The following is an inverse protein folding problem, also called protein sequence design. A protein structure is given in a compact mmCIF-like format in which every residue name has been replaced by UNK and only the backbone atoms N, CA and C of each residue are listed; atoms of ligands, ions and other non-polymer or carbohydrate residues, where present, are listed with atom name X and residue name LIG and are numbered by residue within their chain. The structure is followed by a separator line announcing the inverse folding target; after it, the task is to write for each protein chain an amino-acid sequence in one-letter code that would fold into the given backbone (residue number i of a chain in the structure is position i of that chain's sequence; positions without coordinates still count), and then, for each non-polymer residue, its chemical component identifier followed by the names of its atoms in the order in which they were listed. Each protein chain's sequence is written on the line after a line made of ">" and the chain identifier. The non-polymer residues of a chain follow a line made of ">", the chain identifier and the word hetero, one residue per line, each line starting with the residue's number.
data_IF_059749270953
#
_entry.id   IF_059749270953
#
_cell.length_a   1.000
_cell.length_b   1.000
_cell.length_c   1.000
_cell.angle_alpha   90.00
_cell.angle_beta   90.00
_cell.angle_gamma   90.00
#
_symmetry.space_group_name_H-M   'P 1'
#
loop_
_entity.id
_entity.type
_entity.pdbx_description
1 polymer ?
#
# COMPACT_ATOMS: atom_id res chain seq x y z
N UNK A 1 -44.43 2.75 -37.22
CA UNK A 1 -43.30 1.85 -37.92
C UNK A 1 -42.91 1.73 -36.18
N UNK A 2 -43.00 0.27 -35.88
CA UNK A 2 -42.24 0.01 -34.76
C UNK A 2 -40.55 0.12 -34.77
N UNK A 3 -39.98 0.91 -33.99
CA UNK A 3 -38.54 1.54 -33.80
C UNK A 3 -37.95 -0.07 -33.32
N UNK A 4 -36.75 -0.09 -34.40
CA UNK A 4 -36.08 -1.17 -33.87
C UNK A 4 -35.17 -0.89 -32.54
N UNK A 5 -35.24 -2.09 -31.79
CA UNK A 5 -34.50 -2.30 -30.27
C UNK A 5 -32.98 -1.43 -30.44
N UNK A 6 -32.32 -1.34 -31.98
CA UNK A 6 -31.07 -0.99 -32.34
C UNK A 6 -31.00 0.49 -32.22
N UNK A 7 -31.97 0.47 -33.15
CA UNK A 7 -32.38 2.30 -33.14
C UNK A 7 -32.44 2.92 -31.91
N UNK A 8 -33.14 2.39 -31.02
CA UNK A 8 -33.60 2.92 -29.66
C UNK A 8 -32.32 2.50 -28.58
N UNK A 9 -31.66 1.67 -29.43
CA UNK A 9 -30.09 1.74 -28.28
C UNK A 9 -29.06 3.17 -29.00
N UNK A 10 -29.40 2.75 -30.09
CA UNK A 10 -28.11 4.31 -30.43
C UNK A 10 -28.93 5.73 -30.13
N UNK A 11 -30.04 5.93 -30.24
CA UNK A 11 -30.70 6.90 -29.56
C UNK A 11 -30.52 6.81 -28.22
N UNK A 12 -30.36 6.50 -27.57
CA UNK A 12 -29.91 5.96 -25.85
C UNK A 12 -29.02 6.55 -25.45
N UNK A 13 -27.75 6.02 -26.41
CA UNK A 13 -26.74 6.68 -26.54
C UNK A 13 -26.08 7.83 -26.81
N UNK A 14 -27.10 8.29 -27.26
CA UNK A 14 -26.60 9.82 -28.06
C UNK A 14 -27.40 10.34 -26.85
N UNK A 15 -28.29 10.18 -26.32
CA UNK A 15 -29.06 10.79 -25.22
C UNK A 15 -27.98 11.06 -23.71
N UNK A 16 -27.35 9.56 -23.56
CA UNK A 16 -26.50 9.41 -22.42
C UNK A 16 -24.98 10.30 -22.77
N UNK A 17 -24.56 10.74 -24.54
CA UNK A 17 -23.52 10.99 -24.82
C UNK A 17 -23.73 12.87 -24.18
N UNK A 18 -24.93 13.27 -24.32
CA UNK A 18 -25.76 14.75 -24.11
C UNK A 18 -25.56 14.80 -22.50
N UNK A 19 -25.85 13.59 -21.77
CA UNK A 19 -26.14 13.75 -20.24
C UNK A 19 -24.60 14.08 -19.97
N UNK A 20 -24.21 13.08 -20.42
CA UNK A 20 -22.65 13.17 -19.83
C UNK A 20 -21.43 14.34 -19.67
N UNK A 21 -22.01 15.36 -21.08
CA UNK A 21 -21.13 16.31 -21.17
C UNK A 21 -21.81 17.45 -20.33
N UNK A 22 -22.93 17.25 -19.67
CA UNK A 22 -23.71 18.18 -19.03
C UNK A 22 -23.31 17.93 -17.32
N UNK A 23 -22.96 16.63 -17.16
CA UNK A 23 -22.98 15.95 -15.86
C UNK A 23 -21.97 17.10 -15.52
N UNK A 24 -21.56 17.16 -14.01
CA UNK A 24 -20.22 17.57 -13.06
C UNK A 24 -20.09 16.58 -12.75
N UNK A 25 -18.67 16.77 -12.19
CA UNK A 25 -17.52 15.53 -12.25
C UNK A 25 -18.09 14.66 -10.97
N UNK A 26 -18.13 15.94 -9.89
CA UNK A 26 -18.74 15.19 -8.51
C UNK A 26 -20.13 14.08 -8.75
N UNK A 27 -20.67 13.96 -9.85
CA UNK A 27 -22.12 13.23 -9.95
C UNK A 27 -21.60 11.86 -10.18
N UNK A 28 -20.27 11.43 -10.74
CA UNK A 28 -19.76 10.42 -11.51
C UNK A 28 -18.99 9.48 -10.43
N UNK A 29 -20.23 9.18 -9.70
CA UNK A 29 -19.90 8.13 -8.75
C UNK A 29 -20.07 6.58 -8.68
N UNK A 30 -19.89 6.08 -7.69
CA UNK A 30 -20.04 4.70 -7.43
C UNK A 30 -21.59 4.25 -8.25
N UNK A 31 -22.49 4.70 -8.09
CA UNK A 31 -23.86 4.37 -8.99
C UNK A 31 -23.50 4.37 -10.53
N UNK A 32 -23.03 5.71 -11.13
CA UNK A 32 -23.12 5.65 -12.19
C UNK A 32 -22.02 4.61 -12.80
N UNK A 33 -20.70 3.93 -12.14
CA UNK A 33 -19.71 3.05 -12.18
C UNK A 33 -20.23 1.79 -12.18
N UNK A 34 -21.46 1.49 -11.29
CA UNK A 34 -21.85 0.00 -11.42
C UNK A 34 -22.89 -0.38 -12.66
N UNK A 35 -23.52 0.76 -12.77
CA UNK A 35 -24.30 0.86 -14.01
C UNK A 35 -23.69 0.88 -15.28
N UNK A 36 -22.74 1.18 -15.32
CA UNK A 36 -21.51 0.83 -16.56
C UNK A 36 -20.85 -0.39 -16.62
N UNK A 37 -20.60 -0.62 -15.55
CA UNK A 37 -20.42 -2.43 -15.40
C UNK A 37 -21.48 -3.34 -15.97
N UNK A 38 -22.26 -2.98 -15.65
CA UNK A 38 -24.14 -3.54 -15.43
C UNK A 38 -24.23 -3.67 -16.71
N UNK A 39 -23.81 -2.49 -17.83
CA UNK A 39 -24.22 -2.25 -19.33
C UNK A 39 -23.18 -2.90 -20.08
N UNK A 40 -21.95 -2.78 -19.54
CA UNK A 40 -20.58 -3.79 -20.73
C UNK A 40 -21.04 -5.37 -19.91
N UNK A 41 -20.88 -6.07 -19.05
CA UNK A 41 -21.71 -6.98 -18.84
C UNK A 41 -22.78 -7.73 -19.69
N UNK A 42 -23.91 -7.06 -19.79
CA UNK A 42 -25.15 -7.14 -20.58
C UNK A 42 -24.73 -6.83 -22.19
N UNK A 43 -23.15 -6.92 -22.81
CA UNK A 43 -22.49 -6.79 -23.79
C UNK A 43 -22.37 -8.20 -24.10
N UNK A 44 -21.50 -8.82 -23.33
CA UNK A 44 -20.80 -9.88 -23.39
C UNK A 44 -20.80 -10.57 -21.92
N UNK A 45 -21.21 -11.40 -21.21
CA UNK A 45 -21.50 -11.76 -19.80
C UNK A 45 -20.25 -13.85 -19.90
N UNK A 46 -18.88 -12.99 -19.33
CA UNK A 46 -17.51 -14.59 -19.44
C UNK A 46 -18.54 -15.57 -18.37
N UNK A 47 -19.42 -14.97 -17.54
CA UNK A 47 -19.78 -16.33 -16.31
C UNK A 47 -20.69 -17.52 -17.70
N UNK A 48 -20.98 -17.09 -18.90
CA UNK A 48 -21.64 -17.47 -19.80
C UNK A 48 -20.66 -18.87 -20.29
N UNK A 49 -19.70 -18.42 -20.24
CA UNK A 49 -18.58 -19.32 -20.76
C UNK A 49 -19.01 -21.23 -20.68
N UNK A 50 -19.49 -21.45 -19.21
CA UNK A 50 -19.74 -22.67 -19.01
C UNK A 50 -21.24 -23.58 -19.67
N UNK A 51 -22.05 -22.62 -20.34
CA UNK A 51 -23.11 -22.84 -21.31
C UNK A 51 -22.69 -23.18 -22.59
N UNK A 52 -21.69 -23.04 -23.37
CA UNK A 52 -20.95 -23.85 -24.49
C UNK A 52 -19.69 -24.69 -24.22
N UNK A 53 -19.53 -25.34 -25.56
CA UNK A 53 -18.62 -26.76 -25.13
C UNK A 53 -17.05 -26.29 -24.85
N UNK A 54 -16.51 -24.79 -25.08
CA UNK A 54 -15.22 -24.50 -25.30
C UNK A 54 -15.40 -23.03 -25.78
N UNK A 55 -13.99 -22.36 -24.95
CA UNK A 55 -14.36 -20.98 -25.39
C UNK A 55 -14.18 -20.84 -26.75
N UNK A 56 -13.58 -21.44 -27.91
CA UNK A 56 -14.23 -20.44 -28.80
C UNK A 56 -15.30 -20.47 -29.41
N UNK A 57 -16.12 -21.38 -29.23
CA UNK A 57 -17.66 -21.48 -29.76
C UNK A 57 -18.35 -20.65 -28.79
N UNK A 58 -17.94 -20.43 -27.68
CA UNK A 58 -18.96 -18.90 -27.00
C UNK A 58 -18.29 -17.64 -28.00
N UNK A 59 -17.05 -17.27 -27.75
CA UNK A 59 -16.53 -16.28 -28.70
C UNK A 59 -17.10 -16.35 -30.31
N UNK A 60 -17.52 -17.44 -31.14
CA UNK A 60 -17.97 -17.67 -32.29
C UNK A 60 -19.73 -17.28 -32.06
N UNK A 61 -20.38 -17.88 -31.27
CA UNK A 61 -21.73 -17.41 -30.97
C UNK A 61 -22.00 -16.16 -30.89
N UNK A 62 -20.77 -15.21 -30.24
CA UNK A 62 -21.27 -13.83 -29.61
C UNK A 62 -19.88 -12.86 -30.16
N UNK A 63 -18.93 -13.47 -31.72
CA UNK A 63 -18.25 -12.69 -32.28
C UNK A 63 -18.42 -11.01 -32.43
N UNK A 64 -19.37 -10.63 -32.59
CA UNK A 64 -20.27 -9.21 -32.80
C UNK A 64 -20.11 -8.61 -31.29
N UNK A 65 -20.22 -9.05 -30.54
CA UNK A 65 -20.42 -8.74 -29.14
C UNK A 65 -19.24 -8.37 -28.32
N UNK A 66 -18.12 -9.56 -28.75
CA UNK A 66 -16.82 -9.53 -28.48
C UNK A 66 -16.30 -8.29 -29.17
N UNK A 67 -16.36 -8.20 -30.43
CA UNK A 67 -15.51 -7.45 -31.36
C UNK A 67 -16.08 -5.91 -30.71
N UNK A 68 -17.25 -5.38 -30.22
CA UNK A 68 -18.12 -4.23 -29.63
C UNK A 68 -16.84 -4.30 -28.70
N UNK A 69 -16.99 -4.38 -27.86
CA UNK A 69 -16.13 -4.78 -26.33
C UNK A 69 -14.74 -4.68 -26.76
N UNK A 70 -14.35 -5.05 -27.97
CA UNK A 70 -12.73 -4.94 -28.24
C UNK A 70 -12.35 -3.50 -28.64
N UNK A 71 -13.72 -3.00 -29.33
CA UNK A 71 -13.56 -1.68 -29.95
C UNK A 71 -13.81 -0.41 -28.97
N UNK A 72 -14.70 -0.89 -27.86
CA UNK A 72 -14.62 0.03 -26.41
C UNK A 72 -13.20 -0.07 -26.24
N UNK A 73 -12.69 -1.16 -25.84
CA UNK A 73 -11.29 -1.03 -24.99
C UNK A 73 -10.38 -0.29 -25.63
N UNK A 74 -10.73 -0.64 -27.26
CA UNK A 74 -8.99 0.47 -28.26
C UNK A 74 -9.29 1.55 -28.14
N UNK A 75 -10.72 1.61 -28.21
CA UNK A 75 -11.10 3.19 -28.34
C UNK A 75 -10.82 4.01 -27.12
N UNK A 76 -10.94 2.99 -25.73
CA UNK A 76 -10.55 3.87 -24.09
C UNK A 76 -9.20 3.74 -24.57
N UNK A 77 -8.48 2.62 -24.93
CA UNK A 77 -6.86 2.89 -24.71
C UNK A 77 -6.28 3.27 -25.33
N UNK A 78 -6.57 3.82 -26.87
CA UNK A 78 -5.54 4.61 -27.69
C UNK A 78 -6.23 6.29 -27.59
N UNK A 79 -7.69 6.75 -27.29
CA UNK A 79 -7.98 7.84 -27.21
C UNK A 79 -8.22 8.84 -25.69
N UNK A 80 -8.24 7.86 -25.00
CA UNK A 80 -9.08 8.60 -24.17
C UNK A 80 -7.97 8.13 -23.16
N UNK A 81 -7.35 7.52 -22.61
CA UNK A 81 -6.40 7.23 -21.89
C UNK A 81 -5.53 8.47 -21.42
N UNK A 82 -6.04 9.43 -20.32
CA UNK A 82 -5.55 10.35 -19.96
C UNK A 82 -4.23 10.76 -20.36
N UNK A 83 -3.50 11.38 -21.09
CA UNK A 83 -1.62 11.12 -21.32
C UNK A 83 -0.98 12.07 -21.20
N UNK A 84 -0.82 12.50 -19.82
CA UNK A 84 -0.22 13.88 -19.35
C UNK A 84 1.66 13.65 -19.18
N UNK A 85 2.20 14.48 -19.10
CA UNK A 85 3.98 14.56 -18.36
C UNK A 85 3.90 15.31 -17.38
N UNK A 86 4.59 14.08 -16.80
CA UNK A 86 4.85 14.36 -14.86
C UNK A 86 6.02 15.36 -14.68
N UNK A 87 6.28 15.78 -13.95
CA UNK A 87 6.98 16.95 -13.37
C UNK A 87 8.84 16.40 -13.86
N UNK A 88 9.05 14.68 -13.81
CA UNK A 88 9.70 13.91 -13.84
C UNK A 88 10.04 13.92 -15.53
N UNK A 89 9.06 14.60 -16.47
CA UNK A 89 8.71 14.35 -17.61
C UNK A 89 8.06 13.29 -18.04
N UNK A 90 7.98 12.13 -17.37
CA UNK A 90 7.40 10.78 -17.84
C UNK A 90 6.09 11.00 -18.19
N UNK A 91 5.71 9.66 -18.77
CA UNK A 91 4.38 10.18 -19.62
C UNK A 91 3.68 9.19 -18.02
N UNK A 92 2.50 10.11 -17.91
CA UNK A 92 1.62 10.09 -16.49
C UNK A 92 0.17 9.53 -16.93
N UNK A 93 -0.67 8.61 -16.54
CA UNK A 93 -1.75 7.97 -16.79
C UNK A 93 -2.99 8.02 -16.30
N UNK A 94 -4.17 7.98 -15.79
CA UNK A 94 -5.20 8.11 -15.21
C UNK A 94 -5.08 6.02 -14.78
N UNK A 95 -5.06 5.72 -13.78
CA UNK A 95 -5.03 4.18 -12.98
C UNK A 95 -6.63 4.29 -13.31
N UNK A 96 -6.79 3.12 -14.15
CA UNK A 96 -8.44 2.45 -14.44
C UNK A 96 -8.10 1.22 -12.88
N UNK A 97 -7.42 0.83 -12.49
CA UNK A 97 -7.46 -0.27 -11.33
C UNK A 97 -7.35 0.36 -9.76
N UNK A 98 -7.06 1.51 -9.64
CA UNK A 98 -6.81 2.07 -8.14
C UNK A 98 -7.72 3.05 -8.11
N UNK A 99 -8.90 2.88 -7.65
CA UNK A 99 -9.73 4.24 -7.38
C UNK A 99 -9.37 5.37 -6.96
N UNK A 100 -9.63 6.47 -7.48
CA UNK A 100 -9.65 7.62 -6.96
C UNK A 100 -9.44 7.95 -5.03
N UNK A 101 -8.83 7.07 -3.95
CA UNK A 101 -9.11 7.06 -2.62
C UNK A 101 -9.09 8.58 -2.12
N UNK A 102 -8.63 9.43 -2.90
CA UNK A 102 -8.53 10.85 -2.22
C UNK A 102 -9.35 11.53 -3.05
N UNK A 103 -10.38 12.31 -1.60
CA UNK A 103 -11.37 13.33 -2.55
C UNK A 103 -10.77 14.94 -2.63
N UNK A 104 -9.51 15.22 -2.46
CA UNK A 104 -8.87 16.29 -2.49
C UNK A 104 -7.55 15.62 -3.62
N UNK A 105 -7.25 14.62 -3.87
CA UNK A 105 -6.12 14.38 -4.62
C UNK A 105 -6.61 13.60 -6.21
N UNK A 106 -5.46 13.25 -6.43
CA UNK A 106 -5.67 12.35 -7.92
C UNK A 106 -4.49 11.60 -8.34
N UNK A 107 -4.67 10.63 -7.87
CA UNK A 107 -4.48 8.82 -8.54
C UNK A 107 -3.74 8.62 -9.59
N UNK A 108 -2.65 8.51 -10.23
CA UNK A 108 -2.32 8.61 -11.37
C UNK A 108 -1.38 6.94 -11.27
N UNK A 109 -0.70 6.62 -12.99
CA UNK A 109 0.78 5.65 -13.08
C UNK A 109 1.66 6.76 -14.07
N UNK A 110 2.68 6.57 -13.52
CA UNK A 110 3.66 7.28 -14.21
C UNK A 110 4.78 6.18 -14.41
N UNK A 111 4.76 6.06 -15.92
CA UNK A 111 5.99 5.03 -16.28
C UNK A 111 5.95 5.41 -18.33
N UNK A 112 6.21 4.24 -18.93
CA UNK A 112 6.67 4.49 -20.08
C UNK A 112 5.43 3.63 -21.14
N UNK A 113 4.95 2.52 -20.38
CA UNK A 113 3.95 1.49 -20.53
C UNK A 113 3.13 1.93 -19.90
N UNK A 114 1.55 1.98 -21.08
CA UNK A 114 0.21 1.91 -20.93
C UNK A 114 -0.24 1.02 -19.37
N UNK A 115 -0.84 1.79 -18.27
CA UNK A 115 -1.29 1.08 -16.75
C UNK A 115 0.24 0.48 -16.13
N UNK A 116 0.92 0.43 -16.43
CA UNK A 116 2.19 0.33 -16.07
C UNK A 116 3.70 1.16 -15.16
N UNK A 117 3.92 1.16 -14.77
CA UNK A 117 4.77 2.14 -13.98
C UNK A 117 4.13 2.39 -12.22
N UNK A 118 4.69 3.45 -11.72
CA UNK A 118 4.67 4.26 -10.20
C UNK A 118 3.62 4.66 -9.90
N UNK A 119 2.76 4.56 -9.14
CA UNK A 119 1.32 4.73 -8.82
C UNK A 119 1.88 5.85 -8.01
N UNK A 120 1.18 7.47 -8.51
CA UNK A 120 1.93 8.38 -8.10
C UNK A 120 0.58 8.82 -7.65
N UNK A 121 0.44 9.75 -6.50
CA UNK A 121 -0.24 10.74 -5.97
C UNK A 121 -0.39 12.39 -5.54
N UNK A 122 -0.62 12.95 -6.73
CA UNK A 122 -0.74 14.77 -6.40
C UNK A 122 -2.18 15.24 -5.42
N UNK A 123 -1.58 15.73 -4.56
CA UNK A 123 -2.11 16.40 -3.09
C UNK A 123 -1.33 17.60 -2.55
N UNK A 124 -2.68 18.56 -2.23
CA UNK A 124 -1.97 19.42 -1.60
C UNK A 124 -1.10 20.30 -2.65
N UNK A 125 -1.44 20.24 -3.63
CA UNK A 125 0.14 20.96 -4.65
C UNK A 125 1.31 20.20 -4.56
N UNK A 126 1.71 18.76 -4.25
CA UNK A 126 2.63 17.84 -4.02
C UNK A 126 2.12 16.60 -4.72
N UNK A 127 3.48 16.17 -5.22
CA UNK A 127 3.51 14.88 -5.91
C UNK A 127 4.06 14.08 -4.98
N UNK A 128 3.63 13.00 -5.05
CA UNK A 128 3.71 11.50 -4.05
C UNK A 128 3.53 10.59 -4.56
N UNK A 129 5.04 9.57 -3.86
CA UNK A 129 4.88 8.18 -4.77
C UNK A 129 4.45 6.53 -4.11
N UNK A 130 3.96 6.25 -4.62
CA UNK A 130 3.46 4.88 -3.39
C UNK A 130 4.29 3.86 -3.08
N UNK A 131 4.94 3.91 -1.72
CA UNK A 131 5.75 2.31 -1.38
C UNK A 131 4.78 1.80 -1.01
N UNK A 132 4.98 -0.21 -1.44
CA UNK A 132 4.03 -1.03 -0.11
C UNK A 132 4.29 -1.00 0.63
N UNK A 133 3.22 -0.45 1.71
CA UNK A 133 2.85 -0.53 2.83
C UNK A 133 2.71 -2.05 3.12
N UNK A 134 2.07 -3.03 3.06
CA UNK A 134 1.28 -4.46 2.38
C UNK A 134 2.14 -5.27 1.82
N UNK A 135 2.80 -6.36 2.66
CA UNK A 135 2.63 -7.61 1.53
C UNK A 135 1.30 -8.55 0.80
N UNK A 136 0.59 -7.03 0.02
CA UNK A 136 -0.79 -7.55 -0.63
C UNK A 136 -0.53 -8.81 -1.96
N UNK A 137 -0.99 -9.65 -1.69
CA UNK A 137 -0.92 -10.84 -2.61
C UNK A 137 -1.70 -10.84 -3.65
N UNK A 138 -1.79 -11.92 -4.69
CA UNK A 138 -2.98 -12.11 -5.63
C UNK A 138 -3.92 -12.73 -5.04
N UNK A 139 -5.13 -12.37 -5.59
CA UNK A 139 -6.28 -12.76 -5.14
C UNK A 139 -6.86 -11.98 -3.54
N UNK A 140 -6.40 -10.70 -2.95
CA UNK A 140 -6.55 -9.96 -2.03
C UNK A 140 -7.13 -9.06 -2.81
N UNK A 141 -8.27 -8.27 -1.36
CA UNK A 141 -8.21 -6.68 -1.60
C UNK A 141 -6.93 -6.05 -1.16
N UNK A 142 -6.73 -5.14 -2.24
CA UNK A 142 -5.90 -4.11 -1.99
C UNK A 142 -6.62 -3.06 -1.53
N UNK A 143 -6.55 -2.02 -0.34
CA UNK A 143 -7.04 -0.76 0.05
C UNK A 143 -6.17 0.04 0.18
N UNK A 144 -6.73 0.87 0.66
CA UNK A 144 -5.50 2.48 0.91
C UNK A 144 -4.32 2.55 1.37
N UNK A 145 -4.62 1.44 2.51
CA UNK A 145 -3.52 1.31 3.50
C UNK A 145 -2.23 0.57 3.09
N UNK A 146 -2.42 -0.44 1.85
CA UNK A 146 -1.81 -1.05 1.49
C UNK A 146 -0.77 -0.31 1.07
N UNK A 147 -0.45 0.64 0.71
CA UNK A 147 0.40 1.90 0.53
C UNK A 147 0.86 2.87 1.04
N UNK A 148 2.16 3.11 1.17
CA UNK A 148 2.16 4.60 1.81
C UNK A 148 2.84 5.52 0.42
N UNK A 149 2.41 7.25 0.76
CA UNK A 149 3.17 8.04 -0.36
C UNK A 149 4.20 8.39 0.51
N UNK A 150 4.91 8.71 -0.31
CA UNK A 150 6.23 9.39 0.06
C UNK A 150 6.79 11.03 -0.85
N UNK A 151 6.85 11.73 -0.64
CA UNK A 151 7.69 13.00 -1.21
C UNK A 151 9.09 12.58 -1.79
N UNK A 152 9.05 13.81 -3.77
CA UNK A 152 10.39 13.53 -3.64
C UNK A 152 11.68 13.64 -2.77
N UNK A 153 10.92 15.10 -1.81
CA UNK A 153 12.28 15.58 -0.73
C UNK A 153 12.27 14.61 0.27
N UNK A 154 11.58 13.82 0.45
CA UNK A 154 11.46 12.59 1.91
C UNK A 154 12.37 11.76 0.97
N UNK A 155 12.30 11.18 0.07
CA UNK A 155 12.92 9.95 -0.83
C UNK A 155 15.18 10.61 -0.83
N UNK A 156 14.45 11.53 -1.25
CA UNK A 156 15.70 12.98 -1.61
C UNK A 156 16.62 12.58 0.03
N UNK A 157 16.28 12.83 1.20
CA UNK A 157 16.61 12.90 2.35
C UNK A 157 17.08 11.69 2.84
N UNK A 158 16.46 10.80 2.73
CA UNK A 158 17.12 9.33 2.70
C UNK A 158 18.44 9.03 1.87
N UNK A 159 17.86 9.10 0.75
CA UNK A 159 19.27 8.80 -0.14
C UNK A 159 20.47 9.82 0.23
N UNK A 160 20.58 10.98 0.94
CA UNK A 160 21.46 11.46 1.57
C UNK A 160 21.75 10.92 2.97
N UNK A 161 20.70 10.50 3.91
CA UNK A 161 20.99 9.85 5.24
C UNK A 161 21.89 8.50 4.54
N UNK A 162 21.87 7.92 3.80
CA UNK A 162 21.85 6.64 3.85
C UNK A 162 23.60 6.44 3.15
N UNK A 163 23.83 7.33 2.03
CA UNK A 163 24.93 8.46 1.37
C UNK A 163 26.09 8.83 2.76
N UNK A 164 25.61 9.70 3.62
CA UNK A 164 25.84 10.11 4.82
C UNK A 164 27.10 9.01 5.50
N UNK A 165 25.62 7.77 5.74
CA UNK A 165 25.99 6.31 6.98
C UNK A 165 26.52 5.63 5.83
N UNK A 166 27.68 5.66 4.82
CA UNK A 166 28.76 5.06 3.99
C UNK A 166 27.89 4.09 3.42
N UNK A 167 26.72 4.16 3.06
CA UNK A 167 26.38 2.86 2.05
C UNK A 167 26.79 3.47 0.56
N UNK A 168 28.22 3.39 0.39
CA UNK A 168 28.51 3.67 -0.89
C UNK A 168 28.00 2.88 -1.96
N UNK A 169 27.46 1.52 -1.93
CA UNK A 169 27.35 0.74 -3.14
C UNK A 169 25.69 0.60 -2.99
N UNK A 170 24.63 0.95 -4.29
CA UNK A 170 23.49 0.09 -4.10
C UNK A 170 23.04 -1.09 -3.74
N UNK A 171 23.95 -2.02 -4.34
CA UNK A 171 24.42 -3.46 -3.76
C UNK A 171 24.44 -3.54 -1.74
N UNK A 172 24.78 -2.87 -1.26
CA UNK A 172 24.65 -2.44 -0.43
C UNK A 172 23.28 -2.23 1.06
N UNK A 173 22.50 -1.49 -0.21
CA UNK A 173 21.19 -1.32 0.15
C UNK A 173 20.11 -3.06 0.12
N UNK A 174 20.53 -3.90 -0.73
CA UNK A 174 19.98 -4.89 -0.52
C UNK A 174 20.42 -6.07 0.37
N UNK A 175 21.54 -5.92 0.88
CA UNK A 175 22.30 -6.54 1.90
C UNK A 175 21.00 -6.69 3.25
N UNK A 176 20.90 -5.51 3.58
CA UNK A 176 19.97 -6.06 4.86
C UNK A 176 18.63 -6.88 4.66
N UNK A 177 17.81 -7.11 2.90
CA UNK A 177 16.89 -7.27 2.71
C UNK A 177 17.04 -8.76 3.10
N UNK A 178 18.49 -8.92 1.77
CA UNK A 178 19.05 -10.30 1.93
C UNK A 178 19.38 -11.23 3.31
N UNK A 179 20.20 -10.56 4.66
CA UNK A 179 20.13 -10.49 5.32
C UNK A 179 18.97 -11.23 6.08
N UNK A 180 17.65 -10.34 6.52
CA UNK A 180 16.53 -10.53 6.91
C UNK A 180 15.83 -11.93 6.23
N UNK A 181 15.70 -12.46 4.89
CA UNK A 181 15.68 -13.54 3.84
C UNK A 181 16.14 -14.48 4.32
N UNK A 182 17.21 -14.40 5.20
CA UNK A 182 18.29 -15.77 5.14
C UNK A 182 18.17 -16.17 6.88
N UNK A 183 18.11 -15.03 7.83
CA UNK A 183 17.52 -15.20 8.95
C UNK A 183 15.68 -16.03 9.15
N UNK A 184 15.23 -15.68 8.29
CA UNK A 184 13.85 -16.26 8.39
C UNK A 184 14.01 -17.48 7.40
N UNK A 185 14.98 -18.22 6.45
CA UNK A 185 14.74 -19.15 6.29
C UNK A 185 15.74 -20.42 6.87
N UNK A 186 16.73 -19.78 7.60
CA UNK A 186 17.43 -20.45 8.73
C UNK A 186 16.10 -21.02 10.16
N UNK A 187 15.44 -20.16 9.93
CA UNK A 187 14.10 -20.28 11.09
C UNK A 187 14.53 -19.80 12.30
N UNK A 188 15.59 -18.65 12.45
CA UNK A 188 16.01 -18.03 13.57
C UNK A 188 14.88 -17.29 14.47
N UNK A 189 15.10 -17.95 15.75
CA UNK A 189 13.85 -17.91 16.78
C UNK A 189 14.10 -16.75 17.77
N UNK A 190 14.93 -16.30 17.49
CA UNK A 190 15.85 -15.37 18.29
C UNK A 190 15.75 -13.89 18.34
N UNK A 191 14.47 -13.01 19.01
CA UNK A 191 13.98 -11.85 19.44
C UNK A 191 15.31 -10.99 19.11
N UNK A 192 16.55 -11.09 19.88
CA UNK A 192 17.05 -9.92 20.34
C UNK A 192 17.95 -10.09 18.53
N UNK A 193 18.18 -11.42 17.73
CA UNK A 193 18.88 -10.78 17.28
C UNK A 193 18.13 -10.43 15.59
N UNK A 194 16.74 -10.13 15.42
CA UNK A 194 16.15 -9.11 14.88
C UNK A 194 16.28 -7.84 15.28
N UNK A 195 16.32 -7.46 16.89
CA UNK A 195 16.55 -6.01 17.39
C UNK A 195 17.89 -5.50 16.95
N UNK A 196 18.69 -6.03 16.89
CA UNK A 196 20.11 -6.32 16.53
C UNK A 196 20.11 -5.85 14.90
N UNK A 197 19.53 -6.64 14.13
CA UNK A 197 19.39 -6.27 12.69
C UNK A 197 18.87 -5.07 12.30
N UNK A 198 17.59 -4.75 13.19
CA UNK A 198 16.95 -3.40 13.03
C UNK A 198 17.79 -2.39 13.61
N UNK A 199 18.91 -2.26 14.32
CA UNK A 199 19.92 -1.71 15.02
C UNK A 199 20.54 -1.40 13.77
N UNK A 200 21.15 -2.03 13.47
CA UNK A 200 22.33 -1.88 12.08
C UNK A 200 21.66 -1.38 10.79
N UNK A 201 20.13 -1.68 10.67
CA UNK A 201 19.77 -0.93 9.40
C UNK A 201 18.30 -0.72 9.79
N UNK A 202 17.67 0.88 10.83
CA UNK A 202 16.94 0.72 10.58
C UNK A 202 15.74 1.49 9.94
N UNK A 203 16.50 1.87 8.70
CA UNK A 203 16.07 2.68 7.70
C UNK A 203 14.72 1.41 7.08
N UNK A 204 14.63 0.15 7.40
CA UNK A 204 13.96 -0.81 7.02
C UNK A 204 13.03 -0.43 8.00
N UNK A 205 12.69 0.13 8.53
CA UNK A 205 10.87 0.40 9.45
C UNK A 205 10.50 2.14 9.14
N UNK A 206 11.37 2.40 7.82
CA UNK A 206 10.53 3.51 6.47
C UNK A 206 10.91 4.58 6.85
N UNK A 207 10.74 5.87 6.04
CA UNK A 207 11.24 7.31 5.32
C UNK A 207 10.42 7.57 6.26
N UNK A 208 9.56 7.72 7.20
CA UNK A 208 8.32 8.35 7.97
C UNK A 208 9.56 8.76 9.10
N UNK A 209 10.99 7.71 9.65
CA UNK A 209 11.99 8.36 10.62
C UNK A 209 12.59 8.82 10.37
N UNK A 210 12.86 9.82 10.76
CA UNK A 210 14.67 10.52 10.58
C UNK A 210 15.28 9.91 11.46
N UNK A 211 15.09 9.30 12.80
CA UNK A 211 15.74 8.70 13.99
C UNK A 211 15.14 7.44 14.01
N UNK A 212 15.39 6.11 14.36
CA UNK A 212 15.00 5.17 15.12
C UNK A 212 16.21 4.81 16.58
N UNK A 213 15.80 4.85 17.42
CA UNK A 213 16.30 5.34 19.22
C UNK A 213 16.00 3.44 19.94
N UNK A 214 16.62 2.78 19.78
CA UNK A 214 16.61 1.29 21.10
C UNK A 214 16.29 1.32 22.06
N UNK A 215 15.64 0.73 22.70
CA UNK A 215 14.96 0.58 24.16
C UNK A 215 15.10 1.59 24.88
N UNK A 216 14.28 2.79 24.42
CA UNK A 216 13.97 4.07 25.75
C UNK A 216 13.15 3.47 26.48
N UNK A 217 13.64 3.88 27.86
CA UNK A 217 13.09 3.56 29.32
C UNK A 217 11.96 4.90 29.41
N UNK A 218 10.58 4.30 29.20
CA UNK A 218 9.52 5.15 29.89
C UNK A 218 9.36 4.93 31.33
N UNK A 219 9.22 3.77 31.76
CA UNK A 219 9.49 3.16 33.14
C UNK A 219 10.56 2.38 33.38
N UNK A 220 10.40 1.93 34.76
CA UNK A 220 10.96 0.49 34.74
C UNK A 220 10.43 -0.78 34.35
N UNK A 221 8.95 -0.95 33.99
CA UNK A 221 8.43 -2.15 33.42
C UNK A 221 7.71 -1.58 31.83
N UNK A 222 8.40 -0.56 31.32
CA UNK A 222 7.58 -0.36 29.98
C UNK A 222 9.01 -0.06 28.83
N UNK A 223 9.74 -1.17 28.40
CA UNK A 223 10.42 -0.46 27.83
C UNK A 223 10.58 -1.01 26.47
N UNK A 224 9.60 -0.39 25.27
CA UNK A 224 9.75 -1.01 23.65
C UNK A 224 10.81 -0.80 23.35
N UNK A 225 10.85 -1.59 22.58
CA UNK A 225 12.31 -2.03 21.44
C UNK A 225 12.80 -0.88 20.88
N UNK A 226 11.96 -0.18 20.32
CA UNK A 226 12.34 0.84 20.10
C UNK A 226 11.32 2.27 19.86
N UNK A 227 11.96 2.86 19.81
CA UNK A 227 10.92 4.66 18.64
C UNK A 227 11.38 4.74 17.88
N UNK A 228 10.58 5.80 17.26
CA UNK A 228 11.03 6.23 15.96
C UNK A 228 10.01 7.77 15.92
N UNK A 229 11.25 8.64 15.87
CA UNK A 229 11.08 9.94 15.57
C UNK A 229 10.85 10.54 14.19
N UNK A 230 9.59 11.51 13.79
CA UNK A 230 8.80 10.56 12.92
C UNK A 230 9.44 12.21 11.98
N UNK A 231 9.71 12.06 10.88
CA UNK A 231 9.71 13.21 9.74
C UNK A 231 8.94 14.34 9.76
N UNK A 232 8.04 14.24 9.88
CA UNK A 232 7.06 15.67 9.23
C UNK A 232 7.23 16.36 10.72
N UNK A 233 7.51 16.21 11.82
CA UNK A 233 6.53 16.83 13.43
C UNK A 233 7.24 16.39 14.05
N UNK A 234 8.18 15.69 14.21
CA UNK A 234 9.76 15.84 15.55
C UNK A 234 9.00 14.57 16.79
N UNK A 235 7.63 14.17 16.43
CA UNK A 235 7.10 13.43 17.70
C UNK A 235 7.22 11.86 17.13
N UNK A 236 7.02 11.26 18.11
CA UNK A 236 7.66 9.72 18.34
C UNK A 236 6.52 8.32 18.03
N UNK A 237 6.77 7.60 16.91
CA UNK A 237 6.18 6.14 16.88
C UNK A 237 6.90 4.93 18.47
N UNK A 238 6.48 4.36 18.78
CA UNK A 238 6.14 2.98 19.25
C UNK A 238 6.62 1.95 18.28
N UNK A 239 7.87 1.19 18.82
CA UNK A 239 8.02 -0.15 17.98
C UNK A 239 8.40 -1.28 18.93
N UNK A 240 7.78 -2.43 18.66
CA UNK A 240 7.76 -3.79 19.54
C UNK A 240 8.00 -4.85 18.69
N UNK A 241 8.69 -5.61 19.04
CA UNK A 241 8.91 -7.02 17.77
C UNK A 241 8.49 -8.11 18.84
N UNK A 242 8.57 -9.10 17.65
CA UNK A 242 8.59 -10.28 18.09
C UNK A 242 8.78 -11.27 17.28
N UNK A 243 9.69 -12.69 17.57
CA UNK A 243 9.79 -13.40 17.05
C UNK A 243 9.17 -13.65 16.00
N UNK A 244 9.83 -14.26 14.41
CA UNK A 244 8.80 -14.28 12.85
C UNK A 244 8.09 -15.61 13.44
N UNK A 245 8.09 -16.92 14.23
CA UNK A 245 7.34 -18.07 14.37
C UNK A 245 6.78 -18.24 15.28
N UNK A 246 6.47 -17.30 15.88
CA UNK A 246 5.42 -17.43 17.19
C UNK A 246 4.43 -17.64 16.28
N UNK A 247 3.85 -18.56 17.71
CA UNK A 247 2.18 -19.12 17.01
C UNK A 247 1.09 -18.04 17.16
N UNK A 248 0.36 -17.43 16.20
CA UNK A 248 -0.25 -16.13 16.09
C UNK A 248 -1.93 -16.69 16.37
N UNK A 249 -2.08 -18.10 15.74
CA UNK A 249 -3.26 -18.62 15.67
C UNK A 249 -3.64 -20.35 15.99
N UNK A 250 -4.92 -20.27 17.48
CA UNK A 250 -5.32 -21.48 17.17
C UNK A 250 -5.60 -21.71 15.99
N UNK A 251 -5.68 -23.48 16.09
CA UNK A 251 -6.57 -24.28 15.30
C UNK A 251 -8.13 -23.76 14.58
N UNK A 252 -8.76 -23.17 15.79
CA UNK A 252 -10.12 -22.75 15.33
C UNK A 252 -10.07 -21.19 15.05
N UNK A 253 -8.85 -20.56 14.36
CA UNK A 253 -8.78 -19.66 13.93
C UNK A 253 -8.99 -18.24 15.27
N UNK A 254 -8.85 -18.81 16.02
CA UNK A 254 -9.43 -17.92 17.17
C UNK A 254 -7.34 -17.52 17.82
N UNK A 255 -7.11 -16.21 18.20
CA UNK A 255 -5.91 -15.66 18.79
C UNK A 255 -5.05 -16.95 19.92
N UNK A 256 -3.91 -17.05 19.54
CA UNK A 256 -3.25 -18.00 21.04
C UNK A 256 -3.28 -16.87 22.11
N UNK A 257 -2.44 -17.12 23.44
CA UNK A 257 -2.08 -16.44 24.54
C UNK A 257 -0.97 -15.54 24.20
N UNK A 258 -0.01 -16.12 23.39
CA UNK A 258 1.13 -15.05 22.60
C UNK A 258 1.10 -14.14 21.91
N UNK A 259 -0.28 -13.92 21.30
CA UNK A 259 -0.77 -12.86 20.61
C UNK A 259 -1.18 -11.68 21.18
N UNK A 260 -2.29 -12.36 22.33
CA UNK A 260 -3.04 -11.41 22.95
C UNK A 260 -1.72 -10.86 24.13
N UNK A 261 -1.05 -11.73 24.82
CA UNK A 261 0.46 -10.75 25.44
C UNK A 261 1.05 -9.69 24.24
N UNK A 262 1.24 -10.01 23.44
CA UNK A 262 1.80 -9.04 22.67
C UNK A 262 1.21 -8.19 22.05
N UNK A 263 0.21 -8.21 21.73
CA UNK A 263 -1.37 -6.57 21.69
C UNK A 263 -1.40 -6.46 23.16
N UNK A 264 -1.51 -6.99 24.55
CA UNK A 264 -1.60 -6.15 25.44
C UNK A 264 -0.59 -5.24 25.95
N UNK A 265 0.15 -5.71 25.67
CA UNK A 265 2.36 -5.37 25.87
C UNK A 265 2.16 -3.66 25.03
N UNK A 266 1.54 -3.81 23.79
CA UNK A 266 1.35 -2.56 22.87
C UNK A 266 0.78 -1.42 23.43
N UNK A 267 -0.32 -2.05 23.42
CA UNK A 267 -1.53 -0.99 24.49
C UNK A 267 -1.46 -0.55 25.43
N UNK A 268 -0.44 -1.22 26.40
CA UNK A 268 -0.29 -0.91 27.35
C UNK A 268 1.11 0.83 27.83
N UNK A 269 1.46 0.32 25.98
CA UNK A 269 2.80 1.22 25.84
C UNK A 269 2.03 2.58 25.68
N UNK A 270 0.97 2.37 24.53
CA UNK A 270 0.24 3.69 23.98
C UNK A 270 -0.39 4.06 25.05
N UNK A 271 -0.96 3.08 26.36
CA UNK A 271 -1.64 4.05 27.44
C UNK A 271 -0.90 4.51 28.01
N UNK A 272 0.50 4.25 28.46
CA UNK A 272 1.14 5.02 29.22
C UNK A 272 1.92 5.85 28.95
N UNK A 273 2.11 6.22 27.29
CA UNK A 273 2.72 7.48 26.89
C UNK A 273 1.55 8.30 26.92
N UNK A 274 0.48 7.96 26.39
CA UNK A 274 -0.08 9.17 26.37
C UNK A 274 -1.20 9.52 27.84
N UNK A 275 -0.72 9.04 28.72
CA UNK A 275 -1.19 9.30 29.92
C UNK A 275 0.32 10.01 31.06
N UNK A 276 1.64 10.11 30.00
CA UNK A 276 2.36 10.75 30.79
C UNK A 276 3.50 11.54 30.18
N UNK A 277 2.40 11.73 29.13
CA UNK A 277 3.10 12.72 27.61
C UNK A 277 4.16 13.51 28.42
N UNK A 278 3.53 14.84 29.07
CA UNK A 278 4.34 15.83 29.98
C UNK A 278 5.58 15.27 30.76
N UNK A 279 5.51 14.28 31.78
CA UNK A 279 6.78 13.54 32.06
C UNK A 279 8.12 12.94 31.02
N UNK A 280 7.23 12.38 30.00
CA UNK A 280 8.07 11.84 28.67
C UNK A 280 9.18 12.88 28.13
N UNK A 281 8.17 14.09 28.09
CA UNK A 281 8.90 15.03 27.30
C UNK A 281 10.10 16.07 28.39
N UNK A 282 9.38 16.12 29.73
CA UNK A 282 10.36 17.03 30.32
C UNK A 282 11.34 16.51 31.17
N UNK A 283 11.36 15.06 31.34
CA UNK A 283 12.12 14.12 32.20
C UNK A 283 13.13 13.34 31.28
N UNK A 284 12.52 13.05 30.36
CA UNK A 284 13.25 11.84 29.69
C UNK A 284 13.43 12.31 27.93
N UNK A 285 13.09 13.88 27.36
CA UNK A 285 13.06 14.41 26.46
C UNK A 285 12.50 13.35 25.28
N UNK A 286 11.54 12.58 25.14
CA UNK A 286 10.59 11.36 24.55
C UNK A 286 9.06 12.56 24.79
N UNK A 287 9.04 12.49 23.49
CA UNK A 287 8.16 13.87 23.05
C UNK A 287 7.38 12.83 22.03
N UNK A 288 6.06 13.08 22.95
CA UNK A 288 5.10 11.71 21.84
C UNK A 288 3.48 12.91 21.64
N UNK A 289 2.93 12.78 20.49
CA UNK A 289 1.63 13.43 19.65
C UNK A 289 1.01 12.49 18.85
N UNK A 290 -0.08 11.76 19.44
CA UNK A 290 -1.03 10.88 18.10
C UNK A 290 -0.07 9.62 18.20
N UNK A 291 0.72 9.43 18.88
CA UNK A 291 1.36 7.77 18.70
C UNK A 291 0.62 7.17 18.23
N UNK A 292 1.69 6.36 17.00
CA UNK A 292 1.19 4.94 16.71
C UNK A 292 2.42 3.44 17.30
N UNK A 293 1.83 2.69 17.48
CA UNK A 293 2.38 1.70 18.01
C UNK A 293 2.57 0.58 17.18
N UNK A 294 3.88 0.24 16.36
CA UNK A 294 3.98 -0.93 15.45
C UNK A 294 3.99 -2.37 16.29
N UNK A 295 3.18 -2.93 15.91
CA UNK A 295 3.88 -4.52 16.36
C UNK A 295 4.19 -5.73 15.32
N UNK A 296 5.82 -5.65 15.40
CA UNK A 296 6.62 -6.41 14.21
C UNK A 296 6.31 -7.86 14.52
N UNK A 297 5.51 -8.64 13.88
CA UNK A 297 5.18 -10.03 14.56
C UNK A 297 4.73 -10.94 13.25
N UNK A 298 5.20 -12.30 13.07
CA UNK A 298 4.31 -13.24 11.93
C UNK A 298 5.23 -13.30 10.99
N UNK A 299 5.47 -14.32 10.17
CA UNK A 299 5.89 -14.19 9.07
C UNK A 299 4.73 -15.72 8.61
N UNK A 300 5.12 -15.18 7.20
CA UNK A 300 4.16 -16.38 6.19
C UNK A 300 3.33 -16.82 6.83
N UNK A 301 2.26 -16.17 6.65
CA UNK A 301 0.54 -15.86 7.29
C UNK A 301 0.03 -16.65 6.18
N UNK A 302 -1.43 -17.23 6.57
CA UNK A 302 -2.16 -17.69 5.07
C UNK A 302 -3.18 -16.40 4.90
N UNK A 303 -3.62 -16.04 3.82
CA UNK A 303 -4.89 -15.00 3.56
C UNK A 303 -5.63 -14.77 5.11
N UNK A 304 -6.22 -16.03 5.01
CA UNK A 304 -7.15 -15.74 6.83
C UNK A 304 -6.31 -15.56 7.26
N UNK A 305 -5.41 -15.88 8.10
CA UNK A 305 -4.37 -14.86 9.11
C UNK A 305 -4.08 -13.34 8.82
N UNK A 306 -3.85 -13.09 7.61
CA UNK A 306 -3.49 -11.97 7.61
C UNK A 306 -4.88 -10.87 7.56
N UNK A 307 -6.03 -11.48 6.93
CA UNK A 307 -7.10 -11.21 7.34
C UNK A 307 -7.57 -10.92 8.44
N UNK A 308 -7.52 -11.63 9.39
CA UNK A 308 -7.72 -11.62 10.87
C UNK A 308 -6.33 -10.37 11.70
N UNK A 309 -5.41 -10.38 11.30
CA UNK A 309 -4.75 -9.61 12.07
C UNK A 309 -5.16 -8.17 11.37
N UNK A 310 -5.78 -8.09 10.05
CA UNK A 310 -6.02 -6.54 9.73
C UNK A 310 -7.78 -6.25 10.46
N UNK A 311 -8.38 -6.96 10.99
CA UNK A 311 -9.25 -7.10 11.02
C UNK A 311 -9.09 -6.69 12.88
N UNK A 312 -8.20 -6.90 13.07
CA UNK A 312 -7.83 -6.99 14.62
C UNK A 312 -7.35 -5.47 14.88
N UNK A 313 -5.99 -4.99 13.46
CA UNK A 313 -5.42 -3.43 13.25
C UNK A 313 -6.83 -2.60 13.19
N UNK A 314 -8.24 -2.59 12.60
CA UNK A 314 -8.89 -2.18 12.44
C UNK A 314 -9.69 -1.85 13.81
N UNK A 315 -9.52 -2.48 14.70
CA UNK A 315 -10.62 -1.88 15.81
C UNK A 315 -9.52 -0.78 17.02
N UNK A 316 -8.32 -0.88 16.61
CA UNK A 316 -7.39 0.01 16.73
C UNK A 316 -6.91 0.60 16.20
N UNK A 317 -6.94 1.85 15.58
CA UNK A 317 -6.27 2.51 14.44
C UNK A 317 -4.82 2.67 15.12
N UNK A 318 -4.40 3.29 16.49
CA UNK A 318 -3.12 3.74 16.89
C UNK A 318 -2.37 2.40 16.55
N UNK A 319 -2.69 1.20 16.79
CA UNK A 319 -1.59 0.30 16.59
C UNK A 319 -1.89 -0.45 14.93
N UNK A 320 -0.66 -0.62 14.79
CA UNK A 320 -0.22 -1.03 13.78
C UNK A 320 0.51 -2.48 13.63
N UNK A 321 -0.18 -3.23 12.94
CA UNK A 321 0.73 -4.67 12.95
C UNK A 321 1.41 -4.85 11.93
N UNK A 322 2.80 -5.11 11.60
CA UNK A 322 3.82 -5.71 10.46
C UNK A 322 4.17 -6.98 10.47
N UNK A 323 3.89 -7.93 9.36
CA UNK A 323 4.77 -8.88 9.39
C UNK A 323 6.21 -9.08 8.95
N UNK A 324 6.43 -9.80 8.80
CA UNK A 324 8.33 -9.81 8.54
C UNK A 324 8.06 -9.83 6.40
N UNK A 325 7.03 -10.53 6.31
CA UNK A 325 7.02 -10.24 4.32
C UNK A 325 6.29 -8.97 4.39
N UNK A 326 5.64 -8.39 5.21
CA UNK A 326 5.36 -6.62 5.23
C UNK A 326 6.97 -5.80 5.18
N UNK A 327 8.05 -6.07 5.75
CA UNK A 327 9.25 -5.64 6.19
C UNK A 327 10.15 -5.91 4.63
N UNK A 328 10.08 -7.14 4.13
CA UNK A 328 10.85 -7.60 3.51
C UNK A 328 9.93 -6.67 1.75
N UNK A 329 8.96 -6.78 1.50
CA UNK A 329 8.20 -5.75 0.63
C UNK A 329 8.49 -4.30 0.87
N UNK A 330 8.57 -3.56 1.60
CA UNK A 330 8.57 -2.34 1.86
C UNK A 330 10.05 -1.98 1.54
N UNK A 331 11.34 -3.22 1.91
CA UNK A 331 12.39 -2.79 1.45
C UNK A 331 13.18 -3.24 0.43
N UNK A 332 12.37 -4.01 -0.66
CA UNK A 332 12.85 -4.32 -1.95
C UNK A 332 12.06 -3.04 -2.36
N UNK A 333 10.50 -2.58 -2.13
CA UNK A 333 10.30 -1.65 -3.02
C UNK A 333 10.95 -0.36 -3.06
N UNK A 334 11.28 -0.35 -1.66
CA UNK A 334 12.36 1.16 -1.42
C UNK A 334 13.46 1.03 -1.85
N UNK A 335 14.24 0.17 -2.14
CA UNK A 335 15.31 0.15 -2.83
C UNK A 335 15.77 0.56 -4.02
N UNK A 336 14.02 -0.10 -5.19
CA UNK A 336 13.69 -0.14 -6.35
C UNK A 336 13.61 1.81 -6.63
N UNK A 337 12.91 2.45 -5.79
CA UNK A 337 12.61 3.51 -6.09
C UNK A 337 13.97 4.50 -5.64
N UNK A 338 14.94 4.00 -4.94
CA UNK A 338 16.16 4.97 -4.57
C UNK A 338 17.18 4.41 -5.69
N UNK A 339 16.51 3.52 -6.71
CA UNK A 339 17.75 2.70 -7.90
C UNK A 339 17.36 3.57 -9.01
N UNK A 340 16.19 4.11 -8.98
CA UNK A 340 15.43 5.02 -9.91
C UNK A 340 15.74 6.23 -10.03
N UNK A 341 16.07 6.60 -8.74
CA UNK A 341 16.14 7.83 -8.72
C UNK A 341 17.62 8.53 -9.19
N UNK A 342 18.83 7.66 -8.16
CA UNK A 342 19.69 7.77 -8.85
C UNK A 342 20.02 7.62 -10.08
N UNK A 343 19.42 6.88 -11.11
CA UNK A 343 19.34 6.80 -12.53
C UNK A 343 18.90 8.23 -13.37
N UNK A 344 18.19 9.13 -12.52
CA UNK A 344 17.89 10.46 -13.09
C UNK A 344 18.13 11.30 -12.11
N UNK A 345 19.18 11.76 -12.35
CA UNK A 345 19.95 13.42 -11.25
C UNK A 345 19.00 14.45 -11.57
N UNK A 346 17.87 14.37 -12.63
CA UNK A 346 17.23 15.53 -13.18
C UNK A 346 15.46 15.96 -12.22
N UNK A 347 15.24 14.61 -11.30
CA UNK A 347 13.92 15.02 -10.29
C UNK A 347 14.33 15.83 -9.03
#
# INVERSE_FOLDING_TARGET
>A
MVESKKDIGIRLICELEEIFKELPDKEFDDGVFERVDSLLLSILNPDNVHKHSNIQDFLLTNKNRSQLLAYIRHAITQNYSFRGYGESGKKVFVSPNHTQWYDDGVMFLEGEELFAGYIGLYINGEVRYALSNRDSRVGEIFEKDDLKFISIDEANTLSRELEKKRIKNLSSLEMPIYELEKMLKDHEKSESKYQEWIEKYPWILGLQYKTIQPHPIFDNENIPDFNGIRTHDDYRDIIEIKQPFINLFRQDGGYTSEFNDSWNQVERYLLYVKENKDYLDRNKGLKFENPSCILIIGYDLSSSQREALRKKEKMNSAIKIYTYNDLIAYGKYTVDILKQMKLNPNI
#
